data_IF_685317039416
#
_entry.id   IF_685317039416
#
_cell.length_a   1.000
_cell.length_b   1.000
_cell.length_c   1.000
_cell.angle_alpha   90.00
_cell.angle_beta   90.00
_cell.angle_gamma   90.00
#
_symmetry.space_group_name_H-M   'P 1'
#
loop_
_entity.id
_entity.type
_entity.pdbx_description
1 polymer ?
#
# COMPACT_ATOMS: atom_id res chain seq x y z
N UNK A 1 6.59 14.49 16.72
CA UNK A 1 7.31 13.08 16.59
C UNK A 1 6.55 12.14 16.15
N UNK A 2 5.89 11.98 14.86
CA UNK A 2 4.88 11.45 13.99
C UNK A 2 5.43 9.66 14.30
N UNK A 3 4.82 8.67 14.52
CA UNK A 3 4.78 7.21 14.29
C UNK A 3 4.16 6.58 12.99
N UNK A 4 4.81 6.59 11.89
CA UNK A 4 4.23 5.76 10.56
C UNK A 4 4.16 4.16 10.46
N UNK A 5 3.32 3.39 10.17
CA UNK A 5 3.15 2.14 9.93
C UNK A 5 3.03 1.95 8.48
N UNK A 6 3.89 1.03 8.03
CA UNK A 6 3.85 1.13 6.42
C UNK A 6 4.17 -0.36 6.07
N UNK A 7 2.94 -1.35 6.01
CA UNK A 7 3.00 -2.48 5.57
C UNK A 7 3.29 -2.87 4.21
N UNK A 8 3.93 -3.80 3.44
CA UNK A 8 4.74 -4.02 2.53
C UNK A 8 6.05 -2.79 1.92
N UNK A 9 6.86 -2.65 3.11
CA UNK A 9 8.15 -1.56 3.26
C UNK A 9 9.09 -2.32 2.49
N UNK A 10 9.13 -3.58 1.89
CA UNK A 10 10.36 -4.00 1.41
C UNK A 10 10.79 -4.23 -0.02
N UNK A 11 9.61 -3.16 -0.79
CA UNK A 11 9.90 -2.88 -1.80
C UNK A 11 9.34 -1.82 -2.65
N UNK A 12 9.23 -1.24 -3.89
CA UNK A 12 8.42 -0.70 -4.66
C UNK A 12 7.82 0.86 -3.63
N UNK A 13 6.53 0.89 -3.51
CA UNK A 13 6.04 1.82 -3.34
C UNK A 13 6.28 2.11 -1.72
N UNK A 14 6.38 0.76 -1.06
CA UNK A 14 6.07 1.22 0.60
C UNK A 14 7.87 1.36 0.90
N UNK A 15 8.79 0.45 -0.09
CA UNK A 15 10.48 1.19 0.42
C UNK A 15 10.46 2.49 -0.06
N UNK A 16 9.81 3.39 -1.21
CA UNK A 16 10.21 4.64 -1.83
C UNK A 16 9.38 5.39 -0.44
N UNK A 17 8.30 5.34 0.35
CA UNK A 17 7.59 5.56 0.88
C UNK A 17 8.43 5.60 2.77
N UNK A 18 8.67 4.65 3.18
CA UNK A 18 9.68 4.91 3.96
C UNK A 18 11.23 5.32 3.86
N UNK A 19 11.81 5.66 2.79
CA UNK A 19 13.01 6.13 2.77
C UNK A 19 12.38 7.54 2.88
N UNK A 20 11.45 8.12 2.02
CA UNK A 20 10.61 9.70 2.56
C UNK A 20 10.60 10.11 3.63
N UNK A 21 10.00 9.47 4.42
CA UNK A 21 9.63 9.86 5.73
C UNK A 21 10.35 9.22 6.76
N UNK A 22 11.75 9.21 6.05
CA UNK A 22 13.33 8.65 6.90
C UNK A 22 13.93 10.32 7.35
N UNK A 23 13.15 10.35 8.84
CA UNK A 23 13.64 11.95 9.33
C UNK A 23 13.37 11.72 10.69
N UNK A 24 14.29 12.82 11.12
CA UNK A 24 14.28 13.44 12.66
C UNK A 24 12.58 13.18 13.60
N UNK A 25 11.75 13.92 12.45
CA UNK A 25 10.55 13.77 12.74
C UNK A 25 9.67 13.23 12.94
N UNK A 26 10.16 11.86 12.20
CA UNK A 26 9.43 10.80 12.51
C UNK A 26 9.96 9.40 13.30
N UNK A 27 8.92 8.49 13.58
CA UNK A 27 9.27 7.04 13.45
C UNK A 27 8.57 6.13 12.53
N UNK A 28 9.70 4.86 12.02
CA UNK A 28 8.89 4.36 11.60
C UNK A 28 8.58 2.48 11.85
N UNK A 29 7.87 2.03 11.23
CA UNK A 29 7.59 0.52 11.72
C UNK A 29 7.38 0.26 10.37
N UNK A 30 8.49 -1.11 9.78
CA UNK A 30 8.00 -1.42 8.57
C UNK A 30 8.03 -2.64 8.51
N UNK A 31 7.13 -3.14 8.00
CA UNK A 31 6.62 -4.81 7.94
C UNK A 31 6.42 -5.32 6.31
N UNK A 32 6.81 -6.41 6.38
CA UNK A 32 7.08 -7.40 5.14
C UNK A 32 7.43 -8.95 5.64
N UNK A 33 7.41 -9.51 4.57
CA UNK A 33 7.26 -10.84 4.48
C UNK A 33 9.28 -11.33 4.80
N UNK A 34 9.66 -10.14 4.15
CA UNK A 34 11.11 -10.71 3.62
C UNK A 34 12.31 -10.01 5.05
N UNK A 35 12.81 -10.84 5.79
CA UNK A 35 13.15 -10.60 6.86
C UNK A 35 14.69 -10.11 6.37
N UNK A 36 14.97 -10.29 5.72
CA UNK A 36 16.41 -10.04 5.05
C UNK A 36 16.31 -8.33 4.32
N UNK A 37 15.58 -8.30 3.93
CA UNK A 37 15.13 -6.85 3.19
C UNK A 37 15.07 -5.92 4.17
N UNK A 38 13.95 -6.37 5.14
CA UNK A 38 13.89 -5.21 6.42
C UNK A 38 14.99 -5.16 7.46
N UNK A 39 15.74 -6.08 7.75
CA UNK A 39 17.26 -5.95 7.98
C UNK A 39 18.15 -4.54 7.15
N UNK A 40 18.03 -4.91 5.77
CA UNK A 40 18.61 -4.21 4.97
C UNK A 40 18.35 -2.72 5.11
N UNK A 41 16.91 -2.29 5.04
CA UNK A 41 16.41 -0.98 5.19
C UNK A 41 16.59 -0.42 6.48
N UNK A 42 16.58 -1.12 7.76
CA UNK A 42 16.55 -0.99 9.01
C UNK A 42 18.13 -0.37 9.32
N UNK A 43 19.26 -1.32 8.84
CA UNK A 43 20.20 -0.25 8.81
C UNK A 43 20.74 0.93 7.91
N UNK A 44 20.00 1.13 6.91
CA UNK A 44 19.94 2.35 6.57
C UNK A 44 19.20 3.66 6.72
N UNK A 45 18.36 3.33 7.07
CA UNK A 45 17.07 3.79 8.22
C UNK A 45 17.33 4.78 9.32
N UNK A 46 17.95 3.57 10.18
CA UNK A 46 17.97 3.90 11.72
C UNK A 46 18.83 4.73 11.64
N UNK A 47 19.96 5.19 10.72
CA UNK A 47 21.33 6.04 10.82
C UNK A 47 20.33 7.80 11.13
N UNK A 48 19.30 7.80 10.65
CA UNK A 48 18.51 8.53 10.33
C UNK A 48 17.03 9.25 11.11
N UNK A 49 16.51 7.97 11.34
CA UNK A 49 15.49 8.18 12.62
C UNK A 49 14.95 6.57 13.47
N UNK A 50 14.23 6.20 14.07
CA UNK A 50 14.09 5.03 14.48
C UNK A 50 13.36 4.03 14.16
N UNK A 51 13.78 2.93 14.12
CA UNK A 51 12.52 1.89 13.02
C UNK A 51 12.67 0.68 13.64
N UNK A 52 11.52 0.68 14.02
CA UNK A 52 10.97 -0.89 14.02
C UNK A 52 10.71 -2.01 12.54
N UNK A 53 10.94 -2.96 12.87
CA UNK A 53 11.14 -3.74 11.74
C UNK A 53 10.05 -5.03 12.08
N UNK A 54 9.10 -5.36 11.89
CA UNK A 54 8.34 -6.15 11.74
C UNK A 54 8.10 -7.50 10.61
N UNK A 55 8.49 -8.79 10.85
CA UNK A 55 8.33 -9.46 9.64
C UNK A 55 6.92 -10.41 10.09
N UNK A 56 6.03 -10.47 9.07
CA UNK A 56 4.67 -11.11 9.47
C UNK A 56 3.95 -10.86 7.88
N UNK A 57 3.40 -12.05 7.65
CA UNK A 57 2.50 -11.74 6.41
C UNK A 57 0.70 -11.36 6.57
N UNK A 58 0.62 -10.35 5.92
CA UNK A 58 -0.68 -9.25 6.23
C UNK A 58 -1.90 -10.60 5.65
N UNK A 59 -2.25 -11.51 5.45
CA UNK A 59 -3.01 -12.19 5.06
C UNK A 59 -2.67 -13.77 6.03
N UNK A 60 -2.07 -13.26 6.74
CA UNK A 60 -2.18 -14.40 8.35
C UNK A 60 -2.60 -13.63 9.38
N UNK A 61 -3.84 -13.40 9.78
CA UNK A 61 -4.69 -12.60 10.84
C UNK A 61 -4.04 -13.29 12.38
N UNK A 62 -3.64 -14.47 12.32
CA UNK A 62 -3.16 -14.56 13.59
C UNK A 62 -1.52 -14.10 14.08
N UNK A 63 -0.93 -14.10 12.75
CA UNK A 63 0.46 -13.19 12.49
C UNK A 63 0.44 -11.86 13.33
N UNK A 64 -0.51 -11.05 12.20
CA UNK A 64 -1.61 -9.67 12.55
C UNK A 64 -1.57 -9.37 13.66
N UNK A 65 -2.61 -9.82 13.97
CA UNK A 65 -2.78 -9.45 15.90
C UNK A 65 -2.01 -9.74 16.86
N UNK A 66 -0.85 -10.79 16.65
CA UNK A 66 0.06 -10.95 17.46
C UNK A 66 1.13 -10.03 17.66
N UNK A 67 1.43 -9.87 16.39
CA UNK A 67 2.24 -8.82 15.90
C UNK A 67 2.22 -7.29 16.65
N UNK A 68 0.82 -6.78 16.27
CA UNK A 68 0.78 -5.64 16.13
C UNK A 68 0.25 -5.18 17.32
N UNK A 69 -0.75 -5.95 18.35
CA UNK A 69 -0.58 -5.85 19.66
C UNK A 69 0.12 -5.60 20.54
N UNK A 70 1.26 -6.60 19.80
CA UNK A 70 2.86 -6.34 20.80
C UNK A 70 3.41 -5.66 20.63
N UNK A 71 3.08 -4.30 20.46
CA UNK A 71 4.23 -3.21 20.10
C UNK A 71 5.21 -2.73 21.38
N UNK A 72 6.54 -2.93 20.98
CA UNK A 72 6.94 -1.71 22.14
C UNK A 72 6.41 -0.10 22.58
N UNK A 73 6.01 -0.05 23.63
CA UNK A 73 5.94 1.21 24.09
C UNK A 73 5.51 2.48 23.16
N UNK A 74 7.55 2.91 22.61
CA UNK A 74 7.65 3.78 22.13
C UNK A 74 6.72 4.04 20.71
N UNK A 75 6.43 3.00 20.12
CA UNK A 75 6.09 2.69 18.86
C UNK A 75 4.22 2.37 18.85
N UNK A 76 3.90 2.26 20.33
CA UNK A 76 2.75 1.79 20.38
C UNK A 76 0.91 3.19 20.02
N UNK A 77 1.82 3.88 19.83
CA UNK A 77 0.55 5.28 19.80
C UNK A 77 1.43 5.46 17.54
N UNK A 78 0.25 5.32 17.14
CA UNK A 78 0.25 5.37 15.53
C UNK A 78 -0.20 6.59 15.27
N UNK A 79 0.42 7.99 14.29
CA UNK A 79 -0.49 8.40 13.62
C UNK A 79 -0.86 8.55 12.41
N UNK A 80 0.19 7.26 11.84
CA UNK A 80 -0.21 6.76 10.38
C UNK A 80 0.12 5.51 10.08
N UNK A 81 -1.29 5.28 9.55
CA UNK A 81 -1.28 3.80 9.22
C UNK A 81 -1.29 3.63 7.17
N UNK A 82 0.29 3.47 6.44
CA UNK A 82 0.21 3.03 5.12
C UNK A 82 -0.45 1.70 4.98
N UNK A 83 -1.75 1.09 4.67
CA UNK A 83 -1.69 -0.21 3.88
C UNK A 83 -1.30 0.00 1.97
N UNK A 84 -0.03 -0.41 2.21
CA UNK A 84 0.33 -0.39 0.98
C UNK A 84 0.62 -2.41 0.72
N UNK A 85 0.96 -3.05 1.73
CA UNK A 85 0.95 -4.57 0.90
C UNK A 85 -0.05 -4.81 -0.11
N UNK A 86 0.45 -5.18 -1.00
CA UNK A 86 -0.52 -6.10 -1.95
C UNK A 86 -0.12 -6.45 -3.06
N UNK A 87 -0.39 -7.53 -4.19
CA UNK A 87 0.10 -7.74 -5.01
C UNK A 87 -1.08 -8.15 -6.14
N UNK A 88 -0.63 -8.33 -7.09
CA UNK A 88 -1.38 -9.16 -8.85
C UNK A 88 -0.41 -10.36 -8.59
N UNK A 89 -1.23 -11.53 -9.49
CA UNK A 89 -0.77 -12.91 -9.77
C UNK A 89 -1.50 -13.06 -10.72
N UNK A 90 -0.81 -13.42 -12.16
CA UNK A 90 -1.68 -13.99 -13.42
C UNK A 90 -2.08 -12.82 -14.03
N UNK A 91 -2.59 -12.87 -15.43
CA UNK A 91 -2.63 -12.23 -16.27
C UNK A 91 -3.72 -12.95 -17.22
N UNK A 92 -5.10 -14.08 -16.82
CA UNK A 92 -5.59 -14.95 -17.56
C UNK A 92 -7.25 -14.48 -17.72
N UNK A 93 -7.75 -14.99 -18.48
CA UNK A 93 -9.04 -15.18 -18.68
C UNK A 93 -9.93 -15.78 -17.35
N UNK A 94 -11.20 -15.30 -17.33
CA UNK A 94 -12.14 -16.10 -15.90
C UNK A 94 -11.89 -17.39 -15.88
N UNK A 95 -12.04 -17.98 -16.89
CA UNK A 95 -12.31 -19.53 -17.03
C UNK A 95 -11.10 -20.27 -17.04
N UNK A 96 -9.79 -19.97 -17.05
CA UNK A 96 -8.53 -19.95 -17.08
C UNK A 96 -7.37 -19.95 -15.57
N UNK A 97 -7.97 -18.86 -15.16
CA UNK A 97 -7.35 -18.10 -14.08
C UNK A 97 -6.76 -19.20 -12.75
N UNK A 98 -5.88 -19.19 -12.18
CA UNK A 98 -5.80 -19.83 -10.48
C UNK A 98 -6.16 -19.60 -9.45
N UNK A 99 -7.12 -20.73 -8.95
CA UNK A 99 -7.86 -19.89 -7.57
C UNK A 99 -6.94 -19.49 -6.82
N UNK A 100 -5.63 -20.60 -6.44
CA UNK A 100 -4.48 -20.25 -5.63
C UNK A 100 -3.94 -18.85 -6.02
N UNK A 101 -3.76 -18.15 -6.90
CA UNK A 101 -3.79 -16.62 -7.65
C UNK A 101 -4.73 -15.88 -7.24
N UNK A 102 -5.85 -16.20 -7.05
CA UNK A 102 -7.16 -15.14 -6.64
C UNK A 102 -7.20 -15.45 -5.27
N UNK A 103 -6.94 -16.30 -4.74
CA UNK A 103 -6.87 -16.40 -2.93
C UNK A 103 -6.00 -15.62 -1.86
N UNK A 104 -4.73 -16.06 -3.20
CA UNK A 104 -3.44 -14.91 -2.95
C UNK A 104 -4.28 -13.30 -3.05
N UNK A 105 -4.22 -12.59 -4.19
CA UNK A 105 -4.74 -11.50 -4.30
C UNK A 105 -6.10 -10.95 -3.42
N UNK A 106 -6.95 -11.67 -2.79
CA UNK A 106 -8.10 -11.46 -2.10
C UNK A 106 -7.60 -11.59 -0.72
N UNK A 107 -6.50 -12.71 -0.16
CA UNK A 107 -5.69 -12.84 1.15
C UNK A 107 -5.07 -11.35 1.69
N UNK A 108 -4.55 -11.24 0.55
CA UNK A 108 -3.61 -9.68 0.75
C UNK A 108 -3.98 -8.81 0.55
N UNK A 109 -4.85 -8.52 -0.48
CA UNK A 109 -5.17 -6.65 -1.18
C UNK A 109 -6.08 -6.41 -0.29
N UNK A 110 -7.48 -7.75 0.39
CA UNK A 110 -8.60 -7.21 0.62
C UNK A 110 -8.86 -7.61 2.02
N UNK A 111 -8.47 -8.69 2.74
CA UNK A 111 -8.18 -9.49 4.03
C UNK A 111 -7.28 -8.97 4.70
N UNK A 112 -5.84 -8.90 3.95
CA UNK A 112 -4.66 -8.22 4.87
C UNK A 112 -5.01 -6.41 5.07
N UNK A 113 -5.29 -5.99 4.48
CA UNK A 113 -5.89 -4.52 4.66
C UNK A 113 -6.49 -4.37 5.68
N UNK A 114 -7.61 -5.15 5.78
CA UNK A 114 -8.60 -5.27 6.85
C UNK A 114 -7.84 -5.98 8.03
N UNK A 115 -7.00 -6.99 8.10
CA UNK A 115 -6.99 -7.49 9.28
C UNK A 115 -5.94 -5.99 10.31
N UNK A 116 -4.97 -5.31 8.99
CA UNK A 116 -3.99 -4.17 10.06
C UNK A 116 -4.83 -2.98 10.43
N UNK A 117 -5.87 -2.86 9.67
CA UNK A 117 -6.63 -2.01 9.79
C UNK A 117 -7.48 -2.25 11.22
N UNK A 118 -7.96 -3.01 11.60
CA UNK A 118 -8.63 -3.99 12.74
C UNK A 118 -7.78 -3.62 13.77
N UNK A 119 -6.75 -3.74 13.55
CA UNK A 119 -6.04 -3.34 15.29
C UNK A 119 -5.47 -2.28 14.99
N UNK A 120 -5.54 -1.47 14.56
CA UNK A 120 -4.46 -0.08 14.92
C UNK A 120 -5.76 0.91 14.60
N UNK A 121 -6.37 0.83 13.94
CA UNK A 121 -8.05 1.78 14.28
C UNK A 121 -8.28 1.99 15.60
N UNK A 122 -8.68 1.04 16.46
CA UNK A 122 -8.66 1.14 17.84
C UNK A 122 -7.91 2.33 18.51
N UNK A 123 -6.71 1.83 17.88
CA UNK A 123 -5.63 2.70 18.59
C UNK A 123 -5.69 4.26 18.55
N UNK A 124 -5.88 4.66 17.35
CA UNK A 124 -6.10 5.75 16.38
C UNK A 124 -7.35 6.68 17.40
N UNK A 125 -8.37 5.77 17.14
CA UNK A 125 -9.97 6.28 18.00
C UNK A 125 -9.64 6.55 19.20
N UNK A 126 -8.95 5.72 20.47
CA UNK A 126 -8.40 6.06 21.63
C UNK A 126 -7.61 7.41 21.55
N UNK A 127 -6.65 7.48 20.87
CA UNK A 127 -5.72 9.01 20.56
C UNK A 127 -6.74 10.38 20.03
N UNK A 128 -7.41 10.24 19.60
CA UNK A 128 -8.64 11.10 18.57
C UNK A 128 -7.87 11.54 17.51
N UNK A 129 -7.21 11.10 16.94
CA UNK A 129 -6.56 11.59 15.87
C UNK A 129 -5.54 10.34 15.37
N UNK A 130 -5.17 10.34 13.80
CA UNK A 130 -4.83 9.85 12.95
C UNK A 130 -5.35 9.72 11.28
N UNK A 131 -4.48 9.38 10.67
CA UNK A 131 -4.40 9.07 8.96
C UNK A 131 -3.99 7.66 8.55
N UNK A 132 -5.44 7.64 7.88
CA UNK A 132 -5.12 5.84 7.27
C UNK A 132 -4.92 6.19 6.05
N UNK A 133 -3.95 5.75 4.87
CA UNK A 133 -3.89 5.86 3.46
C UNK A 133 -3.68 4.28 3.22
N UNK A 134 -4.75 4.16 2.45
CA UNK A 134 -5.17 2.77 1.46
C UNK A 134 -4.62 2.85 -0.14
N UNK A 135 -3.16 2.22 -0.52
CA UNK A 135 -3.10 2.41 -1.44
C UNK A 135 -3.99 1.13 -3.06
N UNK A 136 -4.96 1.89 -3.32
CA UNK A 136 -5.75 1.77 -4.52
C UNK A 136 -5.21 1.08 -5.75
N UNK A 137 -5.67 1.50 -6.76
CA UNK A 137 -5.13 1.52 -7.97
C UNK A 137 -6.38 2.30 -9.36
N UNK A 138 -5.71 2.27 -10.25
CA UNK A 138 -6.67 2.83 -11.08
C UNK A 138 -7.43 1.69 -11.62
N UNK A 139 -6.96 0.33 -10.97
CA UNK A 139 -7.98 -0.61 -11.62
C UNK A 139 -8.58 -0.90 -10.63
N UNK A 140 -8.82 -0.34 -9.30
CA UNK A 140 -10.17 -0.16 -8.55
C UNK A 140 -11.23 0.84 -8.52
N UNK A 141 -11.20 1.28 -10.37
CA UNK A 141 -12.13 2.35 -10.78
C UNK A 141 -12.48 1.87 -12.26
N UNK A 142 -11.62 1.23 -12.90
CA UNK A 142 -11.62 0.43 -14.24
C UNK A 142 -11.54 -1.20 -14.15
N UNK A 143 -12.27 -1.54 -15.11
CA UNK A 143 -11.94 -3.08 -15.31
C UNK A 143 -11.26 -3.37 -16.69
N UNK A 144 -10.00 -3.97 -17.09
CA UNK A 144 -9.45 -4.51 -17.95
C UNK A 144 -9.12 -6.12 -18.66
N UNK A 145 -8.97 -6.69 -19.54
CA UNK A 145 -9.04 -7.89 -19.74
C UNK A 145 -8.24 -8.64 -19.29
N UNK A 146 -8.69 -9.55 -18.75
CA UNK A 146 -8.06 -10.45 -17.76
C UNK A 146 -7.20 -9.86 -16.57
N UNK A 147 -7.55 -8.96 -16.14
CA UNK A 147 -7.05 -8.09 -14.79
C UNK A 147 -8.54 -8.60 -13.63
N UNK A 148 -9.44 -9.69 -13.99
CA UNK A 148 -10.83 -10.20 -12.91
C UNK A 148 -10.33 -9.55 -12.02
N UNK A 149 -9.65 -10.50 -10.94
CA UNK A 149 -9.81 -10.58 -9.29
C UNK A 149 -8.64 -9.64 -9.28
N UNK A 150 -7.48 -9.03 -9.95
CA UNK A 150 -6.71 -8.10 -9.29
C UNK A 150 -8.09 -6.77 -8.96
N UNK A 151 -8.38 -6.58 -10.15
CA UNK A 151 -9.55 -5.35 -9.72
C UNK A 151 -10.56 -5.41 -9.32
N UNK A 152 -10.73 -6.31 -9.59
CA UNK A 152 -12.21 -7.18 -8.13
C UNK A 152 -11.55 -6.48 -6.79
N UNK A 153 -10.38 -7.04 -6.25
CA UNK A 153 -9.66 -6.71 -4.90
C UNK A 153 -9.49 -5.27 -4.67
N UNK A 154 -9.24 -4.46 -6.09
CA UNK A 154 -8.83 -3.01 -5.98
C UNK A 154 -10.11 -1.85 -5.91
N UNK A 155 -11.08 -2.39 -6.24
CA UNK A 155 -12.93 -2.10 -5.99
C UNK A 155 -13.19 -2.23 -4.61
N UNK A 156 -12.61 -3.27 -4.19
CA UNK A 156 -13.05 -3.57 -2.39
C UNK A 156 -12.15 -3.00 -2.22
N UNK A 157 -11.00 -2.00 -2.41
CA UNK A 157 -10.11 -1.93 -1.54
C UNK A 157 -11.07 -0.05 -1.56
N UNK A 158 -11.65 0.59 -2.92
CA UNK A 158 -12.14 1.45 -3.09
C UNK A 158 -13.34 2.00 -2.00
N UNK A 159 -14.14 0.42 -2.12
CA UNK A 159 -15.43 0.45 -1.20
C UNK A 159 -15.03 0.53 0.61
N UNK A 160 -13.93 -0.13 0.96
CA UNK A 160 -13.55 -0.49 1.90
C UNK A 160 -12.87 1.55 2.90
N UNK A 161 -12.32 1.99 1.57
CA UNK A 161 -11.89 3.35 1.97
C UNK A 161 -12.91 4.62 2.19
N UNK A 162 -13.91 4.13 1.61
CA UNK A 162 -15.24 5.11 1.59
C UNK A 162 -15.80 4.61 3.14
N UNK A 163 -16.11 3.34 2.86
CA UNK A 163 -16.73 2.75 4.25
C UNK A 163 -16.01 3.26 5.82
N UNK A 164 -14.76 3.21 5.96
CA UNK A 164 -13.55 3.55 6.70
C UNK A 164 -14.22 5.14 7.01
N UNK A 165 -14.05 6.18 6.17
CA UNK A 165 -14.23 7.36 6.13
C UNK A 165 -15.92 7.48 6.62
N UNK A 166 -16.48 6.92 6.27
CA UNK A 166 -17.94 6.64 7.00
C UNK A 166 -18.11 6.81 8.52
N UNK A 167 -17.69 5.34 8.62
CA UNK A 167 -17.32 5.19 10.46
C UNK A 167 -16.99 5.55 10.94
N UNK A 168 -15.28 6.39 10.59
CA UNK A 168 -14.66 6.95 11.34
C UNK A 168 -14.83 8.33 11.29
N UNK A 169 -16.27 9.20 10.91
CA UNK A 169 -16.34 10.87 10.45
C UNK A 169 -16.42 11.11 11.90
N UNK A 170 -16.42 10.65 12.94
CA UNK A 170 -16.57 11.05 14.14
C UNK A 170 -15.17 10.73 15.26
N UNK A 171 -14.36 10.55 14.96
CA UNK A 171 -13.48 9.91 15.89
C UNK A 171 -11.65 11.20 15.26
N UNK A 172 -12.04 11.89 14.78
CA UNK A 172 -10.73 12.56 14.53
C UNK A 172 -9.82 12.20 12.77
N UNK A 173 -10.03 10.75 12.80
CA UNK A 173 -9.14 10.49 11.81
C UNK A 173 -9.67 10.57 10.12
N UNK A 174 -8.51 10.75 9.52
CA UNK A 174 -8.60 10.20 8.39
C UNK A 174 -8.31 9.58 7.23
N UNK A 175 -8.90 9.34 6.21
CA UNK A 175 -8.61 8.43 5.50
C UNK A 175 -8.33 8.88 3.89
N UNK A 176 -7.66 8.30 3.52
CA UNK A 176 -6.74 8.76 1.87
C UNK A 176 -7.01 7.39 1.61
N UNK A 177 -7.55 7.12 -0.41
CA UNK A 177 -7.08 6.48 -0.85
C UNK A 177 -6.43 6.87 -1.73
N UNK A 178 -4.65 6.43 -1.89
CA UNK A 178 -3.94 6.49 -3.50
C UNK A 178 -4.08 6.11 -4.26
N UNK A 179 -4.47 6.37 -6.11
CA UNK A 179 -4.76 5.34 -6.99
C UNK A 179 -3.75 5.51 -8.50
N UNK A 180 -2.72 4.77 -8.05
CA UNK A 180 -2.13 4.84 -8.88
C UNK A 180 -2.20 3.98 -9.57
N UNK A 181 -2.08 4.56 -11.36
CA UNK A 181 -1.63 3.59 -12.43
C UNK A 181 -0.22 3.07 -12.89
N UNK A 182 0.25 3.15 -13.68
CA UNK A 182 1.40 2.10 -13.94
C UNK A 182 2.85 2.57 -13.03
N UNK A 183 3.07 1.73 -11.93
CA UNK A 183 4.75 2.20 -11.47
C UNK A 183 5.12 1.51 -11.77
N UNK A 184 6.33 1.74 -12.12
CA UNK A 184 7.53 0.44 -12.33
C UNK A 184 8.36 0.10 -11.12
N UNK A 185 8.24 -0.81 -10.69
CA UNK A 185 8.19 -1.69 -9.69
C UNK A 185 8.57 -3.06 -9.90
N UNK A 186 9.13 -3.56 -8.85
CA UNK A 186 8.99 -5.19 -8.58
C UNK A 186 7.62 -5.75 -8.99
N UNK A 187 6.42 -5.31 -9.20
CA UNK A 187 5.26 -5.74 -8.78
C UNK A 187 4.77 -6.09 -10.24
N UNK A 188 5.29 -5.64 -11.45
CA UNK A 188 4.86 -6.86 -12.48
C UNK A 188 5.71 -8.33 -12.45
N UNK A 189 7.01 -8.23 -11.91
CA UNK A 189 7.97 -9.39 -11.96
C UNK A 189 7.13 -10.21 -11.05
N UNK A 190 6.42 -9.97 -10.00
CA UNK A 190 5.91 -10.75 -8.95
C UNK A 190 4.37 -11.18 -9.88
N UNK A 191 3.72 -10.34 -10.51
CA UNK A 191 2.75 -10.53 -11.53
C UNK A 191 2.67 -11.68 -12.05
N UNK A 192 3.88 -11.65 -12.94
CA UNK A 192 4.36 -12.79 -13.98
C UNK A 192 5.65 -13.82 -13.79
N UNK A 193 5.18 -13.98 -12.33
CA UNK A 193 5.77 -15.10 -11.64
C UNK A 193 7.52 -15.34 -12.50
N UNK A 194 7.93 -14.36 -11.97
CA UNK A 194 9.55 -14.20 -12.67
C UNK A 194 9.61 -14.23 -13.97
N UNK A 195 8.78 -14.14 -15.21
CA UNK A 195 8.69 -13.80 -16.32
C UNK A 195 9.25 -12.13 -16.72
N UNK A 196 10.36 -12.16 -16.42
CA UNK A 196 10.64 -10.87 -16.52
C UNK A 196 10.90 -10.28 -17.96
N UNK A 197 10.65 -10.69 -19.14
CA UNK A 197 10.36 -10.17 -20.25
C UNK A 197 8.90 -9.62 -20.65
N UNK A 198 8.08 -10.44 -19.75
CA UNK A 198 6.55 -9.85 -19.94
C UNK A 198 6.51 -8.73 -19.20
N UNK A 199 7.23 -9.14 -18.20
CA UNK A 199 7.21 -7.56 -16.66
C UNK A 199 7.79 -6.62 -17.45
N UNK A 200 8.91 -6.86 -18.42
CA UNK A 200 9.64 -5.39 -18.96
C UNK A 200 9.12 -4.46 -20.50
N UNK A 201 7.96 -5.58 -20.30
CA UNK A 201 7.41 -5.17 -22.00
C UNK A 201 5.90 -4.27 -21.41
N UNK A 202 5.34 -4.35 -19.96
CA UNK A 202 4.42 -3.01 -19.62
C UNK A 202 5.11 -2.06 -19.83
N UNK A 203 6.27 -1.87 -19.33
CA UNK A 203 6.63 -0.42 -19.35
C UNK A 203 7.43 0.66 -20.74
N UNK A 204 7.64 -0.44 -21.59
CA UNK A 204 8.20 -0.10 -23.18
C UNK A 204 7.37 0.75 -23.63
N UNK A 205 7.93 1.46 -24.03
CA UNK A 205 7.80 2.93 -24.90
C UNK A 205 6.99 4.19 -24.49
N UNK A 206 6.95 4.08 -23.26
CA UNK A 206 6.67 5.29 -22.22
C UNK A 206 7.66 5.55 -20.69
N UNK A 207 7.32 6.34 -20.26
CA UNK A 207 8.00 6.79 -19.13
C UNK A 207 6.92 6.59 -18.02
N UNK A 208 6.93 5.78 -17.24
CA UNK A 208 5.67 4.91 -16.35
C UNK A 208 6.17 5.72 -14.60
N UNK A 209 4.87 6.15 -13.90
CA UNK A 209 5.77 6.38 -12.68
C UNK A 209 6.84 5.24 -12.22
N UNK A 210 7.56 6.38 -11.39
CA UNK A 210 7.82 5.61 -10.06
C UNK A 210 7.85 5.64 -8.70
N UNK A 211 8.12 4.99 -7.98
CA UNK A 211 7.50 4.71 -6.65
C UNK A 211 7.73 5.58 -5.96
N UNK A 212 8.97 6.34 -6.46
CA UNK A 212 8.88 7.48 -5.53
C UNK A 212 7.69 8.97 -5.75
N UNK A 213 7.33 9.33 -7.03
CA UNK A 213 6.61 9.84 -7.27
C UNK A 213 5.21 9.56 -6.55
N UNK A 214 4.54 8.10 -5.94
CA UNK A 214 3.47 8.22 -5.03
C UNK A 214 4.11 8.39 -3.62
N UNK A 215 5.38 7.90 -3.16
CA UNK A 215 5.60 8.80 -2.05
C UNK A 215 5.77 10.14 -2.09
N UNK A 216 5.94 11.01 -3.37
CA UNK A 216 6.04 11.71 -2.96
C UNK A 216 4.25 12.46 -2.85
N UNK A 217 3.25 12.24 -3.26
CA UNK A 217 2.26 12.05 -3.30
C UNK A 217 1.34 12.06 -2.33
N UNK A 218 1.53 10.79 -1.10
CA UNK A 218 1.51 10.06 -0.17
C UNK A 218 2.37 11.50 1.01
N UNK A 219 3.03 11.78 1.00
CA UNK A 219 3.63 12.88 1.86
C UNK A 219 2.69 14.61 1.78
N UNK A 220 2.20 14.71 0.34
CA UNK A 220 1.38 15.63 0.22
C UNK A 220 0.69 16.00 0.62
N UNK A 221 -0.15 14.53 0.44
CA UNK A 221 -1.54 13.82 1.02
C UNK A 221 -1.48 14.10 3.12
N UNK A 222 -0.50 14.00 3.38
CA UNK A 222 -0.46 13.46 4.92
C UNK A 222 0.17 14.99 5.64
N UNK A 223 0.73 15.98 5.06
CA UNK A 223 0.89 16.85 4.83
C UNK A 223 0.14 18.36 5.07
N UNK A 224 -1.40 17.64 4.68
CA UNK A 224 -2.33 19.30 4.71
C UNK A 224 -3.14 19.65 6.07
N UNK A 225 -3.88 20.60 6.41
CA UNK A 225 -4.13 20.64 7.27
C UNK A 225 -5.19 19.79 7.87
N UNK A 226 -5.22 19.84 9.39
CA UNK A 226 -6.21 18.59 10.25
C UNK A 226 -7.73 18.66 9.41
N UNK A 227 -8.09 19.90 9.22
CA UNK A 227 -9.46 19.87 8.75
C UNK A 227 -9.74 19.40 7.18
N UNK A 228 -8.18 19.16 6.40
CA UNK A 228 -8.20 19.01 5.46
C UNK A 228 -8.36 17.31 5.05
N UNK A 229 -8.77 16.75 4.38
CA UNK A 229 -8.70 15.35 4.07
C UNK A 229 -8.96 15.48 2.53
N UNK A 230 -8.08 14.68 2.02
CA UNK A 230 -8.21 14.60 0.69
C UNK A 230 -8.06 12.97 0.74
N UNK A 231 -9.14 12.74 0.42
CA UNK A 231 -10.12 11.52 0.70
C UNK A 231 -9.77 10.17 -0.84
N UNK A 232 -9.35 11.05 -1.85
CA UNK A 232 -9.07 10.02 -3.00
C UNK A 232 -8.13 10.68 -4.27
N UNK A 233 -7.35 10.11 -4.56
CA UNK A 233 -6.26 11.17 -5.69
C UNK A 233 -5.79 9.78 -7.04
N UNK A 234 -6.39 10.13 -7.91
CA UNK A 234 -6.14 8.97 -9.31
C UNK A 234 -4.46 10.23 -9.83
N UNK A 235 -3.60 9.20 -10.13
CA UNK A 235 -2.05 9.42 -10.35
C UNK A 235 -1.79 8.43 -11.64
N UNK A 236 -1.84 8.92 -12.71
CA UNK A 236 -1.27 8.41 -14.09
C UNK A 236 -0.38 8.88 -14.61
N UNK A 237 0.85 8.00 -15.69
CA UNK A 237 1.65 8.25 -15.98
C UNK A 237 0.97 9.40 -17.32
N UNK A 238 2.29 10.54 -17.60
CA UNK A 238 1.41 11.41 -18.48
C UNK A 238 1.21 10.64 -19.81
N UNK A 239 1.59 9.52 -19.92
CA UNK A 239 1.10 8.79 -21.42
C UNK A 239 0.10 8.18 -21.11
N UNK A 240 -0.58 7.62 -20.12
CA UNK A 240 -1.62 6.68 -19.91
C UNK A 240 -2.79 7.36 -19.52
N UNK A 241 -3.87 7.42 -20.55
CA UNK A 241 -5.47 7.52 -20.41
C UNK A 241 -6.20 6.92 -19.88
N UNK A 242 -6.17 5.63 -20.10
CA UNK A 242 -6.88 4.76 -19.33
C UNK A 242 -6.07 3.48 -18.45
N UNK A 243 -6.77 2.36 -18.05
CA UNK A 243 -6.02 0.72 -17.53
C UNK A 243 -5.53 0.31 -18.99
N UNK A 244 -6.07 0.39 -20.54
CA UNK A 244 -5.68 0.32 -21.66
C UNK A 244 -5.33 0.66 -22.61
N UNK A 245 -5.30 2.29 -22.25
CA UNK A 245 -4.91 3.21 -22.92
C UNK A 245 -3.85 4.25 -22.86
N UNK A 246 -3.08 3.54 -23.79
CA UNK A 246 -1.48 4.28 -23.42
C UNK A 246 -0.88 4.58 -24.51
N UNK A 247 -0.71 6.12 -24.86
CA UNK A 247 0.36 6.51 -25.67
C UNK A 247 2.04 5.69 -26.42
N UNK A 248 2.06 4.62 -26.67
CA UNK A 248 3.27 4.42 -26.63
C UNK A 248 4.14 4.98 -27.72
N UNK A 249 5.33 5.07 -27.68
CA UNK A 249 6.05 5.65 -28.81
C UNK A 249 7.79 4.37 -28.84
#
# INVERSE_FOLDING_TARGET
MKTILITGATSGIGLATAKKFANEKNRLILCGRRQHKLDEISNEISKITNVLTLRFDVSDKKEVNKVLENLPKEFSSIDILINNAGNAHGLDTIQEGSLDDWDNMIDSNVKGLLYVSRVIIPKMIEQNSGHIINIGSLAGREVYEKGNIYCATKHAVNAISKAMRIDLNKTGIKVSEINPGLVETDFSNVRFKGDNNRAEKVYLGYKALQADDIADIIEFVINRPSHVNIADILVLPQAQATSSIINKK
#
